data_IF_972001110157
#
_entry.id   IF_972001110157
#
_cell.length_a   1.000
_cell.length_b   1.000
_cell.length_c   1.000
_cell.angle_alpha   90.00
_cell.angle_beta   90.00
_cell.angle_gamma   90.00
#
_symmetry.space_group_name_H-M   'P 1'
#
loop_
_entity.id
_entity.type
_entity.pdbx_description
1 polymer ?
#
# COMPACT_ATOMS: atom_id res chain seq x y z
N UNK A 1 -34.80 -15.55 -18.45
CA UNK A 1 -34.54 -14.38 -19.74
C UNK A 1 -35.02 -13.27 -18.28
N UNK A 2 -33.78 -13.28 -17.19
CA UNK A 2 -33.34 -12.45 -16.24
C UNK A 2 -31.93 -11.49 -16.21
N UNK A 3 -31.28 -11.84 -17.43
CA UNK A 3 -29.76 -10.85 -17.24
C UNK A 3 -29.44 -9.87 -18.31
N UNK A 4 -30.89 -9.54 -19.07
CA UNK A 4 -31.20 -8.17 -19.71
C UNK A 4 -31.46 -7.48 -18.96
N UNK A 5 -31.96 -7.55 -17.65
CA UNK A 5 -32.90 -6.51 -16.74
C UNK A 5 -31.51 -5.78 -15.64
N UNK A 6 -30.32 -6.61 -15.55
CA UNK A 6 -29.37 -6.52 -15.04
C UNK A 6 -28.49 -5.70 -15.81
N UNK A 7 -28.13 -5.94 -17.02
CA UNK A 7 -27.16 -4.91 -17.47
C UNK A 7 -27.42 -3.45 -17.65
N UNK A 8 -29.20 -3.72 -17.90
CA UNK A 8 -29.54 -2.05 -17.76
C UNK A 8 -29.27 -1.00 -16.50
N UNK A 9 -29.11 -1.72 -15.20
CA UNK A 9 -29.19 -1.13 -14.26
C UNK A 9 -27.70 -0.68 -14.14
N UNK A 10 -26.91 -1.53 -14.28
CA UNK A 10 -25.87 -1.15 -14.46
C UNK A 10 -24.86 -0.10 -14.88
N UNK A 11 -25.83 0.36 -16.10
CA UNK A 11 -25.15 1.55 -17.43
C UNK A 11 -26.04 2.16 -16.23
N UNK A 12 -26.96 2.77 -15.96
CA UNK A 12 -27.45 3.79 -15.39
C UNK A 12 -27.13 4.37 -14.26
N UNK A 13 -26.37 3.53 -13.66
CA UNK A 13 -25.34 3.75 -12.10
C UNK A 13 -23.68 4.40 -12.56
N UNK A 14 -23.37 3.84 -13.75
CA UNK A 14 -22.13 4.70 -14.03
C UNK A 14 -22.55 5.83 -14.90
N UNK A 15 -23.51 6.37 -15.62
CA UNK A 15 -23.54 7.55 -16.08
C UNK A 15 -24.11 8.44 -15.13
N UNK A 16 -24.83 8.30 -14.16
CA UNK A 16 -25.06 9.19 -12.85
C UNK A 16 -24.09 9.12 -11.82
N UNK A 17 -22.76 8.53 -11.94
CA UNK A 17 -21.68 8.76 -11.28
C UNK A 17 -20.78 9.90 -11.78
N UNK A 18 -20.66 9.65 -13.31
CA UNK A 18 -20.22 10.80 -14.08
C UNK A 18 -20.47 11.90 -14.23
N UNK A 19 -21.53 12.39 -14.08
CA UNK A 19 -22.61 13.34 -14.23
C UNK A 19 -22.56 14.07 -12.90
N UNK A 20 -22.06 13.55 -11.71
CA UNK A 20 -22.29 13.95 -10.56
C UNK A 20 -20.50 14.59 -9.74
N UNK A 21 -19.70 14.38 -10.76
CA UNK A 21 -18.09 14.48 -11.13
C UNK A 21 -17.92 15.64 -11.39
N UNK A 22 -18.65 15.99 -12.87
CA UNK A 22 -18.34 17.07 -13.91
C UNK A 22 -18.67 18.62 -13.37
N UNK A 23 -19.59 18.67 -12.04
CA UNK A 23 -20.29 19.60 -11.12
C UNK A 23 -19.25 20.50 -10.28
N UNK A 24 -17.99 20.04 -9.77
CA UNK A 24 -17.34 20.66 -8.83
C UNK A 24 -15.50 20.35 -9.20
N UNK A 25 -15.52 20.67 -10.15
CA UNK A 25 -14.36 21.44 -10.47
C UNK A 25 -13.85 22.30 -11.43
N UNK A 26 -14.39 23.29 -11.38
CA UNK A 26 -14.01 24.58 -11.82
C UNK A 26 -12.69 25.44 -11.12
N UNK A 27 -11.76 25.70 -11.68
CA UNK A 27 -10.53 27.04 -11.09
C UNK A 27 -9.62 26.17 -10.07
N UNK A 28 -8.76 25.65 -10.67
CA UNK A 28 -7.61 26.11 -10.96
C UNK A 28 -6.36 25.65 -11.94
N UNK A 29 -5.57 26.60 -12.03
CA UNK A 29 -4.48 26.58 -13.74
C UNK A 29 -3.22 26.53 -12.81
N UNK A 30 -2.24 25.13 -13.28
CA UNK A 30 -1.35 25.26 -13.75
C UNK A 30 -0.46 24.40 -14.96
N UNK A 31 -0.61 24.39 -16.12
CA UNK A 31 0.24 23.54 -17.02
C UNK A 31 1.69 22.92 -16.42
N UNK A 32 2.08 21.86 -16.39
CA UNK A 32 3.51 21.24 -16.46
C UNK A 32 3.08 20.34 -17.55
N UNK A 33 4.02 20.73 -18.98
CA UNK A 33 4.14 19.68 -19.98
C UNK A 33 5.21 18.78 -19.68
N UNK A 34 4.84 17.33 -19.75
CA UNK A 34 5.81 16.06 -20.16
C UNK A 34 6.43 15.46 -18.97
N UNK A 35 7.07 14.73 -18.97
CA UNK A 35 7.24 13.28 -20.10
C UNK A 35 6.21 11.85 -20.10
N UNK A 36 5.16 11.84 -21.16
CA UNK A 36 5.51 10.75 -21.72
C UNK A 36 6.37 9.68 -21.50
N UNK A 37 6.01 8.84 -20.47
CA UNK A 37 6.60 7.96 -19.94
C UNK A 37 5.40 6.55 -20.82
N UNK A 38 5.89 6.28 -21.86
CA UNK A 38 5.55 5.28 -22.48
C UNK A 38 6.32 4.08 -21.71
N UNK A 39 5.95 3.36 -20.90
CA UNK A 39 6.69 2.70 -20.14
C UNK A 39 5.47 1.59 -19.12
N UNK A 40 4.95 0.50 -20.62
CA UNK A 40 4.23 -0.85 -19.79
C UNK A 40 2.97 -0.92 -19.05
N UNK A 41 1.79 -0.92 -20.18
CA UNK A 41 0.90 -1.46 -19.63
C UNK A 41 1.00 -2.26 -18.40
N UNK A 42 0.86 -1.56 -17.26
CA UNK A 42 1.26 -2.05 -15.83
C UNK A 42 -0.32 -3.42 -15.75
N UNK A 43 0.02 -4.23 -15.70
CA UNK A 43 -0.60 -5.39 -15.81
C UNK A 43 -0.97 -5.26 -13.82
N UNK A 44 -2.36 -5.15 -14.28
CA UNK A 44 -3.43 -4.67 -12.70
C UNK A 44 -3.28 -6.53 -12.13
N UNK A 45 -2.19 -6.76 -11.38
CA UNK A 45 -2.42 -7.80 -10.85
C UNK A 45 -3.69 -7.74 -9.42
N UNK A 46 -4.66 -8.65 -9.60
CA UNK A 46 -5.94 -8.64 -8.67
C UNK A 46 -5.20 -9.73 -7.33
N UNK A 47 -4.82 -9.44 -6.57
CA UNK A 47 -4.73 -10.34 -5.29
C UNK A 47 -6.40 -10.83 -4.88
N UNK A 48 -6.02 -12.07 -4.32
CA UNK A 48 -7.53 -12.91 -3.68
C UNK A 48 -7.74 -11.94 -2.38
N UNK A 49 -8.80 -11.72 -2.17
CA UNK A 49 -9.66 -11.07 -1.14
C UNK A 49 -9.26 -11.81 0.51
N UNK A 50 -8.84 -13.19 -0.14
CA UNK A 50 -8.25 -13.56 1.63
C UNK A 50 -6.73 -13.25 1.93
N UNK A 51 -6.01 -12.95 0.57
CA UNK A 51 -4.44 -12.40 0.88
C UNK A 51 -4.72 -11.40 0.86
N UNK A 52 -5.52 -10.46 0.92
CA UNK A 52 -5.43 -9.04 1.56
C UNK A 52 -5.85 -8.89 2.54
N UNK A 53 -6.65 -9.90 3.34
CA UNK A 53 -7.45 -9.69 4.54
C UNK A 53 -6.09 -9.96 5.53
N UNK A 54 -5.61 -11.21 4.94
CA UNK A 54 -4.43 -12.06 6.10
C UNK A 54 -3.66 -10.94 6.09
N UNK A 55 -3.08 -10.33 5.00
CA UNK A 55 -1.94 -9.31 4.66
C UNK A 55 -2.42 -7.64 6.13
N UNK A 56 -3.93 -7.63 5.52
CA UNK A 56 -4.14 -6.36 7.02
C UNK A 56 -3.95 -6.86 8.21
N UNK A 57 -4.71 -8.06 8.56
CA UNK A 57 -4.49 -9.13 9.76
C UNK A 57 -3.18 -8.66 10.32
N UNK A 58 -2.02 -9.41 9.66
CA UNK A 58 -0.73 -9.34 9.95
C UNK A 58 -0.12 -7.78 10.46
N UNK A 59 -0.65 -6.60 9.24
CA UNK A 59 0.06 -5.42 9.89
C UNK A 59 -0.57 -4.89 11.17
N UNK A 60 -1.70 -5.31 11.76
CA UNK A 60 -2.37 -4.54 12.55
C UNK A 60 -2.04 -5.11 13.96
N UNK A 61 -1.49 -6.92 14.11
CA UNK A 61 -1.11 -7.71 14.76
C UNK A 61 0.68 -6.93 15.15
N UNK A 62 1.01 -6.62 14.02
CA UNK A 62 2.72 -5.80 14.04
C UNK A 62 2.46 -4.18 14.96
N UNK A 63 1.30 -3.39 14.50
CA UNK A 63 1.39 -2.33 14.90
C UNK A 63 0.29 -2.30 16.46
N UNK A 64 -0.19 -3.60 16.40
CA UNK A 64 -0.62 -3.52 18.21
C UNK A 64 -0.08 -4.37 19.26
N UNK A 65 1.66 -4.72 19.03
CA UNK A 65 2.52 -4.78 20.39
C UNK A 65 2.30 -4.18 21.11
N UNK A 66 1.86 -5.22 22.47
CA UNK A 66 1.70 -4.64 23.81
C UNK A 66 3.66 -4.31 24.17
N UNK A 67 3.86 -3.00 24.39
CA UNK A 67 5.24 -2.64 24.80
C UNK A 67 5.63 -2.04 24.12
N UNK A 68 5.51 -2.29 22.86
CA UNK A 68 5.91 -1.66 21.61
C UNK A 68 6.64 0.09 21.59
N UNK A 69 5.90 0.83 22.10
CA UNK A 69 6.00 1.86 22.46
C UNK A 69 7.14 2.34 23.61
N UNK A 70 7.39 2.00 24.76
CA UNK A 70 8.27 2.12 25.62
C UNK A 70 9.56 1.37 25.12
N UNK A 71 9.18 0.15 24.14
CA UNK A 71 10.86 -0.17 23.84
C UNK A 71 11.24 0.47 23.22
N UNK A 72 10.67 1.28 21.89
CA UNK A 72 11.04 2.34 21.29
C UNK A 72 11.65 3.33 22.02
N UNK A 73 11.09 3.98 22.69
CA UNK A 73 11.48 4.64 23.62
C UNK A 73 12.72 4.92 24.58
N UNK A 74 12.72 3.48 24.77
CA UNK A 74 14.33 3.17 25.53
C UNK A 74 15.08 2.95 24.59
N UNK A 75 14.38 2.52 23.17
CA UNK A 75 15.72 2.79 22.07
C UNK A 75 16.14 3.89 21.79
N UNK A 76 15.34 4.90 21.87
CA UNK A 76 15.83 5.76 21.08
C UNK A 76 16.63 6.99 22.57
N UNK A 77 16.50 6.95 23.69
CA UNK A 77 16.72 7.24 24.56
C UNK A 77 18.45 6.21 24.51
N UNK A 78 18.28 5.21 24.01
CA UNK A 78 19.96 4.91 24.38
C UNK A 78 20.73 5.04 22.98
N UNK A 79 20.38 5.51 21.96
CA UNK A 79 20.44 6.44 20.50
C UNK A 79 21.32 7.55 20.89
N UNK A 80 19.95 7.98 21.67
CA UNK A 80 20.49 9.92 21.63
C UNK A 80 21.82 9.98 22.79
N UNK A 81 21.86 9.00 23.89
CA UNK A 81 23.01 8.78 24.64
C UNK A 81 24.07 8.18 23.92
N UNK A 82 24.34 7.93 22.91
CA UNK A 82 25.50 6.73 22.97
C UNK A 82 25.52 5.96 23.34
N UNK A 83 24.73 5.34 23.79
CA UNK A 83 24.69 3.78 24.30
C UNK A 83 24.34 3.01 23.83
N UNK A 84 23.62 2.81 22.45
CA UNK A 84 22.94 2.08 21.62
C UNK A 84 24.36 1.58 20.56
N UNK A 85 25.07 0.05 20.57
CA UNK A 85 26.13 -0.15 19.46
C UNK A 85 25.32 -0.53 18.17
N UNK A 86 25.48 -0.32 16.96
CA UNK A 86 24.85 -1.29 15.83
C UNK A 86 25.51 -2.03 15.53
N UNK A 87 24.99 -3.39 15.77
CA UNK A 87 26.01 -4.79 15.43
C UNK A 87 25.43 -5.13 13.99
N UNK A 88 26.61 -4.71 13.20
CA UNK A 88 26.84 -5.01 11.72
C UNK A 88 26.36 -6.33 10.71
N UNK A 89 27.12 -7.48 12.51
CA UNK A 89 26.43 -8.54 11.76
C UNK A 89 24.72 -8.91 11.59
N UNK A 90 24.19 -8.57 12.39
CA UNK A 90 22.62 -8.47 12.60
C UNK A 90 22.01 -8.08 11.68
N UNK A 91 22.90 -6.69 11.24
CA UNK A 91 22.22 -6.15 9.98
C UNK A 91 22.51 -6.99 8.72
N UNK A 92 23.56 -7.62 8.42
CA UNK A 92 24.12 -8.57 7.48
C UNK A 92 23.06 -9.29 7.43
N UNK A 93 22.83 -9.96 8.28
CA UNK A 93 22.15 -11.18 8.98
C UNK A 93 20.17 -10.90 8.39
N UNK A 94 19.72 -9.81 8.70
CA UNK A 94 18.40 -9.29 8.20
C UNK A 94 18.64 -8.91 7.36
N UNK A 95 19.02 -8.58 6.35
CA UNK A 95 19.49 -8.23 5.07
C UNK A 95 19.51 -9.11 3.93
N UNK A 96 19.99 -10.25 4.02
CA UNK A 96 20.56 -11.59 3.66
C UNK A 96 19.03 -12.21 3.43
N UNK A 97 18.74 -12.21 4.72
CA UNK A 97 17.26 -12.90 5.55
C UNK A 97 15.98 -11.98 4.48
N UNK A 98 15.98 -10.87 4.17
CA UNK A 98 15.02 -10.47 3.61
C UNK A 98 14.77 -10.50 2.13
N UNK A 99 16.14 -10.24 1.66
CA UNK A 99 16.61 -10.54 -0.35
C UNK A 99 16.29 -12.05 -0.22
N UNK A 100 16.63 -13.10 0.57
CA UNK A 100 15.98 -14.16 0.15
C UNK A 100 14.50 -15.03 0.17
N UNK A 101 13.95 -14.37 1.18
CA UNK A 101 12.55 -14.55 1.66
C UNK A 101 11.87 -13.32 -0.16
N UNK A 102 12.46 -12.67 -0.71
CA UNK A 102 11.86 -12.07 -1.81
C UNK A 102 11.87 -12.88 -3.05
N UNK A 103 13.55 -13.89 -3.39
CA UNK A 103 13.40 -14.39 -4.01
C UNK A 103 12.63 -16.06 -3.80
N UNK A 104 12.53 -16.20 -2.72
CA UNK A 104 11.51 -17.62 -2.24
C UNK A 104 10.06 -17.14 -2.63
N UNK A 105 9.85 -16.04 -3.02
CA UNK A 105 7.97 -15.52 -3.23
C UNK A 105 7.61 -15.82 -4.66
N UNK A 106 7.53 -16.88 -4.52
CA UNK A 106 6.45 -17.37 -5.89
C UNK A 106 5.75 -16.31 -6.86
#
# INVERSE_FOLDING_TARGET
MKIDEVSKQIGLISASADAASRAKTGENRVERSEPDETGESAARIELSKTSVEYQRIAEAARTDQPGRAEHIAQLREAVEKGQYDVDSSQVAEKMVLEGLMDVLKP
#
